data_IF_773012159592
#
_entry.id   IF_773012159592
#
_cell.length_a   1.000
_cell.length_b   1.000
_cell.length_c   1.000
_cell.angle_alpha   90.00
_cell.angle_beta   90.00
_cell.angle_gamma   90.00
#
_symmetry.space_group_name_H-M   'P 1'
#
loop_
_entity.id
_entity.type
_entity.pdbx_description
1 polymer ?
#
# COMPACT_ATOMS: atom_id res chain seq x y z
N UNK A 1 4.17 -28.62 -2.23
CA UNK A 1 3.35 -27.77 -1.24
C UNK A 1 2.29 -27.09 -2.09
N UNK A 2 1.43 -27.54 -1.07
CA UNK A 2 -0.51 -27.17 -1.72
C UNK A 2 -0.93 -25.88 -1.63
N UNK A 3 -0.76 -25.19 -3.32
CA UNK A 3 -1.48 -23.95 -3.19
C UNK A 3 -2.47 -23.81 -2.34
N UNK A 4 -3.14 -23.01 -1.29
CA UNK A 4 -3.89 -22.63 -0.80
C UNK A 4 -5.23 -22.03 -1.82
N UNK A 5 -6.32 -22.68 -2.42
CA UNK A 5 -6.98 -21.90 -3.82
C UNK A 5 -7.10 -20.25 -3.28
N UNK A 6 -7.80 -20.04 -1.91
CA UNK A 6 -8.16 -18.81 -1.87
C UNK A 6 -6.73 -17.85 -1.88
N UNK A 7 -5.39 -18.43 -1.45
CA UNK A 7 -4.14 -17.35 -1.46
C UNK A 7 -4.28 -16.96 -3.53
N UNK A 8 -4.36 -18.18 -4.20
CA UNK A 8 -4.32 -18.00 -5.51
C UNK A 8 -5.17 -16.59 -6.07
N UNK A 9 -6.35 -16.97 -5.65
CA UNK A 9 -7.34 -15.99 -6.09
C UNK A 9 -7.10 -14.19 -5.23
N UNK A 10 -6.70 -14.49 -3.83
CA UNK A 10 -6.35 -13.08 -3.69
C UNK A 10 -5.11 -12.65 -4.53
N UNK A 11 -4.24 -13.60 -4.86
CA UNK A 11 -3.10 -12.66 -5.46
C UNK A 11 -3.62 -12.52 -7.10
N UNK A 12 -4.76 -12.77 -7.54
CA UNK A 12 -5.33 -12.23 -8.77
C UNK A 12 -5.79 -11.25 -8.90
N UNK A 13 -6.73 -10.90 -7.99
CA UNK A 13 -7.35 -10.01 -7.37
C UNK A 13 -6.56 -8.27 -7.43
N UNK A 14 -4.99 -8.57 -6.29
CA UNK A 14 -4.21 -8.14 -6.34
C UNK A 14 -3.68 -7.62 -7.64
N UNK A 15 -3.56 -8.98 -8.46
CA UNK A 15 -2.37 -8.11 -9.97
C UNK A 15 -3.95 -7.45 -10.60
N UNK A 16 -5.44 -7.70 -10.42
CA UNK A 16 -6.12 -6.72 -11.27
C UNK A 16 -6.31 -5.25 -10.79
N UNK A 17 -6.02 -5.20 -9.02
CA UNK A 17 -5.72 -4.15 -8.49
C UNK A 17 -4.46 -3.18 -9.48
N UNK A 18 -3.64 -3.84 -9.43
CA UNK A 18 -2.02 -3.03 -9.95
C UNK A 18 -2.26 -2.57 -11.34
N UNK A 19 -3.16 -3.83 -11.98
CA UNK A 19 -3.22 -3.08 -13.21
C UNK A 19 -4.28 -1.80 -13.43
N UNK A 20 -4.93 -2.33 -13.10
CA UNK A 20 -5.90 -0.61 -12.64
C UNK A 20 -5.49 0.18 -12.39
N UNK A 21 -4.28 0.59 -11.16
CA UNK A 21 -4.00 1.78 -11.07
C UNK A 21 -2.53 2.40 -11.80
N UNK A 22 -2.25 1.28 -12.48
CA UNK A 22 -1.09 1.57 -13.80
C UNK A 22 -1.35 2.15 -14.82
N UNK A 23 -3.21 1.83 -15.27
CA UNK A 23 -3.73 2.47 -16.07
C UNK A 23 -4.10 4.05 -15.66
N UNK A 24 -4.35 4.35 -14.68
CA UNK A 24 -4.49 4.97 -14.09
C UNK A 24 -3.46 6.29 -13.95
N UNK A 25 -2.14 5.95 -14.16
CA UNK A 25 -0.91 6.30 -14.23
C UNK A 25 -0.70 6.59 -12.60
N UNK A 26 -0.66 5.52 -11.77
CA UNK A 26 -0.32 5.71 -10.18
C UNK A 26 0.25 4.80 -10.21
N UNK A 27 1.81 4.85 -9.82
CA UNK A 27 3.00 4.35 -9.72
C UNK A 27 2.93 3.50 -7.90
N UNK A 28 3.47 2.67 -7.88
CA UNK A 28 3.75 1.81 -6.80
C UNK A 28 4.56 2.68 -5.68
N UNK A 29 5.62 3.00 -6.28
CA UNK A 29 6.70 4.36 -5.58
C UNK A 29 5.68 5.65 -4.91
N UNK A 30 5.05 5.92 -5.72
CA UNK A 30 4.04 7.34 -5.48
C UNK A 30 3.12 6.70 -4.07
N UNK A 31 2.31 5.59 -4.06
CA UNK A 31 1.22 4.93 -3.23
C UNK A 31 2.24 4.53 -2.01
N UNK A 32 3.31 4.26 -1.80
CA UNK A 32 4.12 4.36 -0.85
C UNK A 32 4.50 5.23 -0.03
N UNK A 33 5.08 6.90 -1.06
CA UNK A 33 5.25 7.59 -0.77
C UNK A 33 4.09 8.15 0.18
N UNK A 34 2.76 8.78 -0.71
CA UNK A 34 2.13 9.14 0.32
C UNK A 34 0.88 8.29 1.42
N UNK A 35 1.49 6.58 1.46
CA UNK A 35 1.05 6.10 2.60
C UNK A 35 2.19 6.48 3.80
N UNK A 36 3.24 6.99 3.55
CA UNK A 36 4.28 7.04 4.74
C UNK A 36 4.06 8.32 5.24
N UNK A 37 3.51 9.10 4.53
CA UNK A 37 2.77 10.54 5.16
C UNK A 37 1.88 10.44 5.53
N UNK A 38 1.05 9.98 5.29
CA UNK A 38 -0.23 9.82 5.93
C UNK A 38 0.08 9.10 7.33
N UNK A 39 0.23 8.01 7.38
CA UNK A 39 0.92 7.17 8.55
C UNK A 39 1.83 8.34 9.77
N UNK A 40 2.34 9.11 8.89
CA UNK A 40 3.65 10.21 9.83
C UNK A 40 2.50 11.23 10.37
N UNK A 41 1.32 11.37 9.45
CA UNK A 41 0.26 12.59 9.89
C UNK A 41 -0.61 12.02 11.06
N UNK A 42 -0.97 10.50 11.08
CA UNK A 42 -1.88 9.73 11.86
C UNK A 42 -0.91 9.87 13.06
N UNK A 43 -0.24 9.06 12.72
CA UNK A 43 1.39 9.12 14.07
C UNK A 43 1.43 10.78 14.88
N UNK A 44 1.14 11.75 14.44
CA UNK A 44 1.57 13.02 14.97
C UNK A 44 0.09 13.30 15.89
N UNK A 45 -1.11 13.06 15.03
CA UNK A 45 -2.53 13.43 14.99
C UNK A 45 -2.67 12.53 16.47
N UNK A 46 -2.61 11.50 16.45
CA UNK A 46 -3.17 10.44 17.76
C UNK A 46 -2.24 10.59 18.80
N UNK A 47 -0.83 10.31 18.42
CA UNK A 47 -0.22 10.06 19.50
C UNK A 47 1.36 11.22 20.01
N UNK A 48 0.94 12.15 18.96
CA UNK A 48 2.19 13.41 19.37
C UNK A 48 3.20 13.13 18.97
N UNK A 49 3.37 11.51 18.36
CA UNK A 49 4.53 11.11 17.94
C UNK A 49 5.39 11.71 16.35
N UNK A 50 6.28 12.78 16.29
CA UNK A 50 7.23 13.08 15.69
C UNK A 50 7.55 12.40 14.64
N UNK A 51 7.08 12.02 12.99
CA UNK A 51 8.09 10.93 11.88
C UNK A 51 9.72 11.39 12.27
N UNK A 52 10.03 10.22 12.45
CA UNK A 52 11.51 10.21 11.90
C UNK A 52 12.02 10.44 10.43
N UNK A 53 12.69 11.88 10.30
CA UNK A 53 13.47 11.87 8.83
C UNK A 53 14.65 11.03 8.45
N UNK A 54 14.57 9.71 8.18
CA UNK A 54 15.44 9.01 7.16
C UNK A 54 15.99 8.94 6.40
#
# INVERSE_FOLDING_TARGET
MLINPLETQVMQLLDEIGDELRERGVALEELMRDGRELRGDLLRELYGIEPEDD
#
